data_IF_965896674352
#
_entry.id   IF_965896674352
#
_cell.length_a   1.000
_cell.length_b   1.000
_cell.length_c   1.000
_cell.angle_alpha   90.00
_cell.angle_beta   90.00
_cell.angle_gamma   90.00
#
_symmetry.space_group_name_H-M   'P 1'
#
loop_
_entity.id
_entity.type
_entity.pdbx_description
1 polymer ?
#
# COMPACT_ATOMS: atom_id res chain seq x y z
N UNK A 1 -18.94 -10.63 -11.34
CA UNK A 1 -18.04 -9.56 -11.77
C UNK A 1 -17.13 -9.73 -12.48
N UNK A 2 -15.96 -9.07 -13.40
CA UNK A 2 -14.49 -9.30 -13.48
C UNK A 2 -13.67 -8.25 -12.83
N UNK A 3 -12.66 -8.49 -12.73
CA UNK A 3 -11.47 -7.49 -12.03
C UNK A 3 -11.75 -6.03 -12.50
N UNK A 4 -11.89 -5.90 -13.87
CA UNK A 4 -12.15 -4.70 -13.88
C UNK A 4 -13.52 -3.73 -13.43
N UNK A 5 -14.59 -4.75 -13.73
CA UNK A 5 -15.80 -4.09 -12.79
C UNK A 5 -15.68 -3.86 -11.53
N UNK A 6 -15.40 -5.03 -10.61
CA UNK A 6 -14.95 -4.91 -9.29
C UNK A 6 -14.18 -3.28 -9.06
N UNK A 7 -12.82 -3.18 -9.97
CA UNK A 7 -12.32 -2.06 -9.91
C UNK A 7 -12.89 -0.73 -9.73
N UNK A 8 -13.75 -0.49 -11.02
CA UNK A 8 -14.58 0.52 -11.10
C UNK A 8 -16.00 0.81 -9.77
N UNK A 9 -16.54 -0.85 -9.56
CA UNK A 9 -16.67 -0.24 -8.21
C UNK A 9 -16.46 0.52 -7.19
N UNK A 10 -15.01 0.24 -6.72
CA UNK A 10 -14.63 0.17 -5.13
C UNK A 10 -13.77 1.56 -6.24
N UNK A 11 -13.54 2.54 -6.61
CA UNK A 11 -12.87 3.19 -7.04
C UNK A 11 -13.98 4.42 -6.58
N UNK A 12 -15.36 4.33 -7.44
CA UNK A 12 -16.73 4.77 -7.32
C UNK A 12 -17.18 5.21 -5.64
N UNK A 13 -16.99 4.63 -5.07
CA UNK A 13 -16.28 4.41 -3.94
C UNK A 13 -15.87 5.44 -3.41
N UNK A 14 -14.74 4.99 -3.33
CA UNK A 14 -13.53 5.30 -2.91
C UNK A 14 -13.47 6.78 -3.54
N UNK A 15 -13.61 7.38 -4.11
CA UNK A 15 -13.85 8.72 -5.38
C UNK A 15 -15.35 9.62 -4.38
N UNK A 16 -16.29 9.27 -3.81
CA UNK A 16 -17.46 9.65 -3.18
C UNK A 16 -17.21 9.95 -1.99
N UNK A 17 -16.06 9.28 -1.60
CA UNK A 17 -15.69 10.46 0.33
C UNK A 17 -15.33 11.42 -0.20
N UNK A 18 -15.56 12.39 0.84
CA UNK A 18 -15.55 13.89 0.75
C UNK A 18 -14.02 14.12 0.97
N UNK A 19 -13.31 15.07 0.42
CA UNK A 19 -12.03 15.27 1.18
C UNK A 19 -11.99 15.18 2.33
N UNK A 20 -12.72 16.15 4.00
CA UNK A 20 -12.63 16.01 4.73
C UNK A 20 -12.60 14.65 5.43
N UNK A 21 -13.53 13.74 5.06
CA UNK A 21 -14.04 12.26 5.48
C UNK A 21 -12.80 11.44 5.17
N UNK A 22 -11.78 11.60 3.87
CA UNK A 22 -10.97 10.55 3.68
C UNK A 22 -9.48 11.37 4.28
N UNK A 23 -9.54 12.87 4.59
CA UNK A 23 -8.65 13.06 5.35
C UNK A 23 -8.70 11.81 7.13
N UNK A 24 -9.63 12.33 7.31
CA UNK A 24 -10.03 11.90 8.81
C UNK A 24 -10.38 10.39 9.52
N UNK A 25 -10.61 9.43 8.14
CA UNK A 25 -10.25 8.10 7.84
C UNK A 25 -9.10 7.23 7.89
N UNK A 26 -8.14 8.35 6.97
CA UNK A 26 -6.52 8.04 6.98
C UNK A 26 -5.95 8.54 7.94
N UNK A 27 -6.47 9.54 9.11
CA UNK A 27 -5.81 9.90 10.30
C UNK A 27 -5.98 8.34 11.53
N UNK A 28 -7.55 7.59 11.11
CA UNK A 28 -7.86 6.34 11.75
C UNK A 28 -6.92 5.09 12.04
N UNK A 29 -6.67 5.01 10.06
CA UNK A 29 -6.25 4.24 9.82
C UNK A 29 -4.62 4.23 9.99
N UNK A 30 -4.30 5.38 9.91
CA UNK A 30 -2.42 5.78 10.34
C UNK A 30 -2.75 4.99 11.86
N UNK A 31 -3.29 5.45 12.96
CA UNK A 31 -3.33 5.00 14.03
C UNK A 31 -3.17 3.98 14.40
N UNK A 32 -3.82 3.08 13.49
CA UNK A 32 -4.33 1.69 13.57
C UNK A 32 -3.12 0.75 12.79
N UNK A 33 -2.58 1.44 12.06
CA UNK A 33 -1.26 0.68 11.48
C UNK A 33 -0.07 0.66 12.41
N UNK A 34 -0.13 2.16 13.17
CA UNK A 34 0.87 2.65 14.02
C UNK A 34 1.25 1.27 15.39
N UNK A 35 -0.55 1.03 15.93
CA UNK A 35 0.25 -0.24 16.65
C UNK A 35 0.45 -1.75 16.32
N UNK A 36 -0.02 -1.88 14.81
CA UNK A 36 0.54 -3.24 14.28
C UNK A 36 2.16 -3.16 14.10
N UNK A 37 2.37 -1.95 13.62
CA UNK A 37 3.56 -2.20 13.10
C UNK A 37 4.82 -1.49 14.57
N UNK A 38 4.26 -1.15 15.73
CA UNK A 38 4.69 -1.74 17.10
C UNK A 38 5.45 -2.60 16.96
N UNK A 39 3.88 -3.54 16.91
CA UNK A 39 3.95 -5.26 17.45
C UNK A 39 4.95 -6.38 16.38
N UNK A 40 5.07 -5.82 15.24
CA UNK A 40 6.33 -6.41 13.94
C UNK A 40 7.29 -5.88 14.33
N UNK A 41 7.65 -4.00 15.03
CA UNK A 41 9.04 -4.07 15.35
C UNK A 41 9.96 -3.89 14.16
N UNK A 42 9.33 -3.50 12.67
CA UNK A 42 9.78 -3.15 11.64
C UNK A 42 10.93 -2.22 11.14
N UNK A 43 12.10 -1.99 11.02
CA UNK A 43 12.79 -1.42 11.05
C UNK A 43 12.63 -0.74 9.01
N UNK A 44 12.64 -1.50 8.33
CA UNK A 44 12.76 -0.89 7.08
C UNK A 44 11.13 -1.03 6.28
N UNK A 45 10.92 -0.27 6.18
CA UNK A 45 9.28 -0.28 5.47
C UNK A 45 9.32 0.12 4.03
N UNK A 46 8.65 -0.60 3.33
CA UNK A 46 8.44 -0.03 2.14
C UNK A 46 7.03 0.57 2.45
N UNK A 47 6.80 1.51 1.80
CA UNK A 47 4.97 2.27 2.00
C UNK A 47 5.34 3.03 0.71
N UNK A 48 4.20 3.72 0.29
CA UNK A 48 3.85 4.77 -0.65
C UNK A 48 3.73 6.29 -1.11
N UNK A 49 3.73 6.65 -1.84
CA UNK A 49 2.87 7.91 -1.77
C UNK A 49 1.29 8.11 -2.33
N UNK A 50 0.53 8.30 -1.68
CA UNK A 50 -0.79 8.28 -2.29
C UNK A 50 -1.06 8.97 -3.03
N UNK A 51 -2.00 8.40 -3.93
CA UNK A 51 -2.81 9.26 -4.71
C UNK A 51 -3.55 10.27 -4.28
N UNK A 52 -4.00 11.36 -4.45
CA UNK A 52 -5.29 12.30 -4.04
C UNK A 52 -6.51 11.73 -3.79
N UNK A 53 -7.32 10.48 -4.14
CA UNK A 53 -8.37 9.90 -3.30
C UNK A 53 -7.80 8.35 -2.85
N UNK A 54 -6.50 7.93 -2.41
CA UNK A 54 -5.84 7.05 -1.55
C UNK A 54 -6.14 7.30 -0.34
N UNK A 55 -5.74 5.95 0.65
CA UNK A 55 -5.61 6.32 1.74
C UNK A 55 -3.95 7.22 2.25
N UNK A 56 -3.96 8.04 2.65
CA UNK A 56 -2.77 8.78 3.15
C UNK A 56 -1.82 8.61 4.45
N UNK A 57 -1.06 7.88 4.08
CA UNK A 57 -0.35 7.04 4.98
C UNK A 57 1.04 8.43 5.41
N UNK A 58 1.13 9.63 5.07
CA UNK A 58 1.86 10.51 5.93
C UNK A 58 2.06 11.10 7.30
N UNK A 59 0.57 10.88 7.42
CA UNK A 59 0.59 10.71 9.26
C UNK A 59 1.21 9.61 10.19
N UNK A 60 1.20 8.73 9.85
CA UNK A 60 1.84 7.74 10.30
C UNK A 60 3.40 8.03 9.81
N UNK A 61 3.87 8.32 8.64
CA UNK A 61 5.12 8.54 8.38
C UNK A 61 5.87 9.36 9.86
N UNK A 62 5.15 10.19 10.01
CA UNK A 62 5.50 11.29 11.03
C UNK A 62 5.69 10.78 12.33
N UNK A 63 5.11 9.91 12.38
CA UNK A 63 5.02 9.01 13.65
C UNK A 63 6.16 7.95 13.79
N UNK A 64 6.62 7.37 13.02
CA UNK A 64 8.12 6.78 13.30
C UNK A 64 8.87 7.20 13.67
N UNK A 65 9.59 6.28 14.35
CA UNK A 65 10.74 6.83 15.18
C UNK A 65 12.19 6.82 14.02
N UNK A 66 13.26 7.49 14.58
CA UNK A 66 14.39 7.37 13.80
C UNK A 66 14.88 6.40 13.30
N UNK A 67 14.56 5.26 14.09
CA UNK A 67 15.66 3.95 13.70
C UNK A 67 14.84 3.17 12.24
N UNK A 68 13.33 3.99 12.34
CA UNK A 68 12.70 3.40 11.17
C UNK A 68 12.97 3.75 9.93
N UNK A 69 13.84 3.48 8.86
CA UNK A 69 13.42 3.48 7.11
C UNK A 69 12.57 3.74 6.38
N UNK A 70 11.68 4.48 6.07
CA UNK A 70 11.21 4.33 5.21
C UNK A 70 12.21 4.54 3.35
N UNK A 71 11.15 3.15 2.74
CA UNK A 71 11.30 3.37 1.85
C UNK A 71 9.85 3.51 0.87
N UNK A 72 10.25 3.69 -0.81
CA UNK A 72 9.68 3.85 -1.59
C UNK A 72 9.30 3.96 -2.62
N UNK A 73 8.29 3.37 -3.44
CA UNK A 73 8.64 2.63 -5.08
C UNK A 73 9.12 3.52 -5.75
N UNK A 74 9.59 3.32 -6.77
CA UNK A 74 9.82 4.02 -7.98
C UNK A 74 9.35 2.92 -9.16
N UNK A 75 9.19 3.52 -10.18
CA UNK A 75 8.47 2.91 -11.17
C UNK A 75 9.45 2.79 -12.34
N UNK A 76 9.68 1.92 -12.75
CA UNK A 76 10.18 1.35 -13.92
C UNK A 76 9.07 0.47 -15.66
N UNK A 77 9.83 0.68 -16.15
CA UNK A 77 10.03 0.40 -17.78
C UNK A 77 9.29 -0.92 -17.11
N UNK A 78 8.14 -1.97 -18.32
CA UNK A 78 7.76 -3.07 -17.97
C UNK A 78 6.75 -3.11 -16.94
N UNK A 79 6.77 -2.14 -16.05
CA UNK A 79 5.67 -2.49 -14.97
C UNK A 79 6.57 -3.39 -13.57
N UNK A 80 7.66 -2.79 -13.47
CA UNK A 80 8.57 -3.26 -12.58
C UNK A 80 9.03 -1.99 -11.80
N UNK A 81 8.80 -2.67 -9.95
CA UNK A 81 9.07 -1.83 -8.93
C UNK A 81 10.25 -2.03 -8.31
N UNK A 82 10.83 -0.88 -7.68
CA UNK A 82 11.76 -1.06 -7.24
C UNK A 82 11.98 0.25 -6.05
N UNK A 83 12.01 -1.06 -4.45
CA UNK A 83 12.19 0.24 -2.93
C UNK A 83 13.68 0.68 -3.14
N UNK A 84 13.07 2.29 -2.78
CA UNK A 84 14.37 2.95 -2.42
C UNK A 84 14.07 3.88 -1.37
N UNK A 85 15.32 4.31 -0.08
CA UNK A 85 15.37 5.15 0.70
C UNK A 85 15.23 6.51 0.30
N UNK A 86 14.85 7.32 0.31
CA UNK A 86 14.28 8.88 -0.15
C UNK A 86 16.12 9.68 -0.45
N UNK A 87 16.66 10.11 -1.01
CA UNK A 87 17.66 10.96 -0.37
C UNK A 87 16.99 12.61 -0.85
N UNK A 88 16.13 12.69 -2.08
CA UNK A 88 15.35 14.04 -2.95
C UNK A 88 14.34 13.08 -3.35
N UNK A 89 13.32 14.16 -4.02
CA UNK A 89 12.22 13.55 -4.48
C UNK A 89 12.35 14.06 -6.01
N UNK A 90 11.71 13.21 -7.27
CA UNK A 90 11.05 13.46 -8.62
C UNK A 90 10.33 13.35 -8.74
N UNK A 91 9.32 13.43 -9.71
CA UNK A 91 8.16 13.09 -10.64
C UNK A 91 8.42 12.07 -11.65
N UNK A 92 7.57 10.75 -10.56
CA UNK A 92 8.07 10.02 -11.51
C UNK A 92 6.68 9.90 -12.70
N UNK A 93 6.96 8.91 -13.67
CA UNK A 93 6.23 8.73 -14.82
C UNK A 93 4.22 8.91 -14.67
N UNK A 94 3.87 8.45 -13.83
CA UNK A 94 2.54 8.58 -13.68
C UNK A 94 2.24 10.27 -12.54
N UNK A 95 2.61 10.68 -12.60
CA UNK A 95 2.95 12.36 -11.92
C UNK A 95 2.91 12.12 -10.00
N UNK A 96 3.46 11.00 -9.36
CA UNK A 96 3.44 10.56 -8.37
C UNK A 96 4.80 11.55 -8.00
N UNK A 97 5.35 11.61 -6.75
CA UNK A 97 6.81 11.47 -6.35
C UNK A 97 7.42 10.30 -5.94
N UNK A 98 8.15 10.51 -6.34
CA UNK A 98 9.27 9.14 -5.69
C UNK A 98 10.85 9.56 -5.61
N UNK A 99 11.74 8.51 -5.42
CA UNK A 99 12.73 8.97 -5.03
C UNK A 99 13.33 9.12 -6.08
N UNK A 100 14.58 10.09 -6.06
CA UNK A 100 15.40 10.44 -6.70
C UNK A 100 16.62 9.54 -7.17
N UNK A 101 16.92 8.59 -8.16
CA UNK A 101 17.56 7.63 -7.98
C UNK A 101 18.95 8.09 -7.88
N UNK A 102 19.50 9.45 -8.24
CA UNK A 102 20.63 9.75 -8.97
C UNK A 102 21.01 10.01 -7.04
N UNK A 103 20.00 10.05 -5.73
CA UNK A 103 20.69 10.55 -4.76
C UNK A 103 19.83 9.61 -3.26
N UNK A 104 19.45 8.78 -4.42
CA UNK A 104 18.68 7.89 -3.04
C UNK A 104 19.67 6.51 -3.03
N UNK A 105 19.21 6.08 -2.02
CA UNK A 105 19.86 4.23 -1.74
C UNK A 105 18.68 3.06 -2.39
N UNK A 106 18.90 2.58 -3.11
CA UNK A 106 18.23 1.44 -3.12
C UNK A 106 17.88 0.17 -2.42
N UNK A 107 16.77 -0.26 -1.95
CA UNK A 107 16.52 -1.53 -1.23
C UNK A 107 16.36 -2.65 -2.20
N UNK A 108 16.90 -4.06 -2.09
CA UNK A 108 16.47 -5.29 -2.24
C UNK A 108 14.94 -5.46 -1.06
N UNK A 109 14.18 -6.06 -1.91
CA UNK A 109 13.57 -7.14 -1.53
C UNK A 109 13.39 -7.72 0.25
N UNK A 110 14.67 -8.10 0.19
CA UNK A 110 15.22 -9.59 1.31
C UNK A 110 14.87 -8.65 2.37
N UNK A 111 15.64 -7.24 2.43
CA UNK A 111 16.03 -6.21 3.13
C UNK A 111 15.19 -5.46 3.64
N UNK A 112 13.68 -5.51 3.31
CA UNK A 112 12.49 -5.00 4.09
C UNK A 112 11.80 -5.92 4.95
N UNK A 113 11.70 -5.46 6.02
CA UNK A 113 10.71 -6.10 7.38
C UNK A 113 9.48 -5.79 7.20
N UNK A 114 8.37 -5.25 6.55
CA UNK A 114 7.12 -5.15 5.96
C UNK A 114 6.97 -4.21 4.82
N UNK A 115 5.88 -4.33 4.17
CA UNK A 115 5.59 -4.15 2.64
C UNK A 115 4.08 -2.93 3.57
N UNK A 116 4.04 -1.90 2.95
CA UNK A 116 2.10 -1.35 3.02
C UNK A 116 2.23 -1.18 1.47
N UNK A 117 0.83 -1.65 1.10
CA UNK A 117 0.99 -1.55 -0.37
C UNK A 117 -0.83 -0.86 -0.24
N UNK A 118 -0.61 0.13 -1.67
CA UNK A 118 -1.73 0.89 -2.03
C UNK A 118 -3.13 -0.57 -2.27
N UNK A 119 -3.76 -0.15 -1.74
CA UNK A 119 -5.13 -1.21 -2.60
C UNK A 119 -6.65 -0.15 -3.45
N UNK A 120 -7.27 -0.63 -4.30
CA UNK A 120 -8.23 -0.61 -4.91
C UNK A 120 -9.43 -1.26 -4.21
N UNK A 121 -9.48 -1.99 -4.15
CA UNK A 121 -10.58 -3.00 -3.71
C UNK A 121 -9.80 -4.42 -2.93
N UNK A 122 -10.37 -4.41 -1.95
CA UNK A 122 -10.39 -5.71 -1.03
C UNK A 122 -11.64 -6.40 -0.18
N UNK A 123 -11.35 -7.59 0.43
CA UNK A 123 -12.29 -8.70 0.89
C UNK A 123 -11.86 -9.22 2.02
N UNK A 124 -12.25 -9.67 2.41
CA UNK A 124 -12.53 -10.23 4.43
C UNK A 124 -11.39 -11.33 4.39
N UNK A 125 -11.01 -12.08 3.23
CA UNK A 125 -9.84 -13.10 2.96
C UNK A 125 -8.38 -12.29 2.74
N UNK A 126 -8.52 -10.67 2.88
CA UNK A 126 -7.23 -10.22 2.78
C UNK A 126 -6.46 -10.56 0.88
N UNK A 127 -8.01 -10.91 0.19
CA UNK A 127 -7.47 -10.43 -1.71
C UNK A 127 -7.40 -9.13 -1.86
N UNK A 128 -6.55 -8.63 -2.53
CA UNK A 128 -6.07 -7.24 -3.03
C UNK A 128 -6.43 -7.07 -4.79
N UNK A 129 -6.95 -6.59 -4.64
CA UNK A 129 -7.26 -5.73 -6.43
C UNK A 129 -6.36 -4.30 -6.29
N UNK A 130 -5.29 -4.15 -6.77
CA UNK A 130 -4.49 -2.82 -7.34
C UNK A 130 -4.73 -2.70 -8.72
N UNK A 131 -4.15 -1.28 -9.42
CA UNK A 131 -4.86 -0.21 -10.36
C UNK A 131 -4.91 -1.13 -11.56
N UNK A 132 -3.81 -2.06 -11.94
CA UNK A 132 -4.20 -3.23 -12.67
C UNK A 132 -2.86 -3.23 -13.36
N UNK A 133 -1.81 -2.19 -13.40
CA UNK A 133 -0.88 -2.53 -14.32
C UNK A 133 0.54 -3.68 -13.26
N UNK A 134 0.27 -4.25 -12.17
CA UNK A 134 1.00 -5.18 -11.95
C UNK A 134 2.14 -5.06 -11.18
N UNK A 135 2.57 -3.76 -10.83
CA UNK A 135 3.82 -3.47 -10.29
C UNK A 135 3.91 -4.11 -9.16
N UNK A 136 2.99 -3.95 -8.25
CA UNK A 136 3.08 -5.28 -6.64
C UNK A 136 2.72 -6.62 -7.08
N UNK A 137 2.32 -7.58 -7.98
CA UNK A 137 1.80 -8.20 -8.35
C UNK A 137 2.97 -9.20 -8.58
N UNK A 138 4.28 -8.11 -9.44
CA UNK A 138 5.44 -8.59 -9.60
C UNK A 138 6.82 -8.58 -8.50
N UNK A 139 6.31 -7.53 -8.12
CA UNK A 139 6.97 -7.22 -7.18
C UNK A 139 7.01 -7.94 -5.74
N UNK A 140 6.16 -8.57 -4.78
CA UNK A 140 5.37 -8.89 -3.87
C UNK A 140 6.13 -9.96 -3.37
N UNK A 141 6.77 -11.42 -4.71
CA UNK A 141 6.84 -12.49 -4.78
C UNK A 141 8.31 -12.09 -4.03
N UNK A 142 8.80 -11.08 -4.69
CA UNK A 142 10.68 -11.20 -4.10
C UNK A 142 10.52 -10.79 -2.99
N UNK A 143 10.00 -10.18 -1.88
CA UNK A 143 9.41 -9.54 -0.38
C UNK A 143 9.66 -11.10 0.37
N UNK A 144 9.99 -11.21 1.30
CA UNK A 144 9.33 -12.27 2.22
C UNK A 144 9.23 -11.57 3.75
N UNK A 145 8.87 -10.13 3.66
CA UNK A 145 8.21 -9.48 4.57
C UNK A 145 6.91 -9.48 4.77
N UNK A 146 5.83 -9.50 5.64
CA UNK A 146 4.85 -9.44 5.68
C UNK A 146 4.25 -8.26 4.78
N UNK A 147 2.94 -8.62 4.42
CA UNK A 147 2.55 -7.46 3.49
C UNK A 147 1.13 -6.92 4.02
N UNK A 148 0.78 -6.08 4.24
CA UNK A 148 -0.23 -5.13 4.88
C UNK A 148 -1.24 -4.17 3.50
N UNK A 149 -2.20 -4.42 3.24
CA UNK A 149 -2.78 -3.16 2.49
C UNK A 149 -3.55 -2.63 3.28
N UNK A 150 -3.36 -0.89 2.78
CA UNK A 150 -4.22 0.12 3.56
C UNK A 150 -5.55 0.55 2.49
N UNK A 151 -6.96 0.64 2.84
CA UNK A 151 -7.85 0.96 2.40
C UNK A 151 -9.05 1.77 3.38
N UNK A 152 -9.49 2.50 2.27
CA UNK A 152 -11.26 2.51 3.18
C UNK A 152 -12.10 1.47 3.09
N UNK A 153 -12.62 1.28 4.18
CA UNK A 153 -13.96 0.46 4.50
C UNK A 153 -14.64 -0.24 2.92
N UNK A 154 -14.82 1.50 2.59
CA UNK A 154 -15.85 1.29 1.24
C UNK A 154 -15.26 0.71 -0.04
N UNK A 155 -14.00 0.40 0.41
CA UNK A 155 -13.41 -0.28 -0.68
C UNK A 155 -13.38 -2.12 -0.56
N UNK A 156 -14.27 -2.69 -0.04
CA UNK A 156 -14.85 -3.72 0.49
C UNK A 156 -15.23 -4.27 -0.41
N UNK A 157 -15.18 -5.30 -0.77
CA UNK A 157 -15.52 -6.26 -1.63
C UNK A 157 -16.16 -7.80 -0.94
N UNK A 158 -17.61 -8.35 -0.85
CA UNK A 158 -17.27 -9.50 -0.52
C UNK A 158 -16.85 -10.59 -0.83
N UNK A 159 -16.40 -10.44 -2.12
CA UNK A 159 -15.10 -11.62 -2.93
C UNK A 159 -14.47 -10.97 -3.81
N UNK A 160 -13.03 -10.50 -4.31
CA UNK A 160 -12.24 -10.20 -4.67
C UNK A 160 -11.99 -11.38 -5.83
N UNK A 161 -12.26 -11.21 -7.22
CA UNK A 161 -11.74 -12.13 -8.12
C UNK A 161 -10.38 -11.77 -8.06
N UNK A 162 -9.41 -13.20 -7.92
CA UNK A 162 -8.02 -13.35 -8.34
C UNK A 162 -7.54 -14.39 -9.37
N UNK A 163 -6.26 -14.18 -9.61
CA UNK A 163 -5.82 -15.20 -10.76
C UNK A 163 -4.73 -15.62 -9.72
N UNK A 164 -4.33 -16.85 -10.27
CA UNK A 164 -3.10 -18.18 -9.58
C UNK A 164 -2.12 -17.29 -8.79
N UNK A 165 -1.76 -16.43 -9.43
CA UNK A 165 -0.22 -15.79 -9.16
C UNK A 165 -1.04 -14.61 -8.24
N UNK A 166 -1.83 -14.00 -7.99
CA UNK A 166 -2.12 -12.95 -6.77
C UNK A 166 -1.78 -13.14 -5.72
N UNK A 167 -1.10 -12.65 -4.93
CA UNK A 167 -0.81 -13.35 -3.40
C UNK A 167 -1.66 -12.22 -2.74
N UNK A 168 -2.44 -13.04 -1.65
CA UNK A 168 -3.09 -12.52 -0.78
C UNK A 168 -2.58 -11.79 0.56
N UNK A 169 -2.65 -11.06 1.20
CA UNK A 169 -2.44 -10.01 1.70
C UNK A 169 -2.49 -10.45 3.29
N UNK A 170 -0.82 -10.08 3.90
CA UNK A 170 -1.09 -10.94 5.53
C UNK A 170 -2.32 -9.72 6.43
N UNK A 171 -2.63 -8.95 5.68
CA UNK A 171 -3.39 -8.14 6.71
C UNK A 171 -4.10 -6.80 5.73
N UNK A 172 -5.13 -6.68 5.83
CA UNK A 172 -5.59 -5.28 5.18
C UNK A 172 -6.25 -4.42 6.80
N UNK A 173 -5.79 -2.86 6.07
CA UNK A 173 -5.93 -1.91 7.43
C UNK A 173 -7.02 -1.29 7.08
N UNK A 174 -8.32 -0.69 7.73
CA UNK A 174 -9.07 0.37 7.19
C UNK A 174 -9.09 1.57 8.73
N UNK A 175 -10.04 2.40 8.15
CA UNK A 175 -10.53 3.07 9.20
C UNK A 175 -11.05 2.32 10.42
N UNK A 176 -11.88 1.30 9.82
CA UNK A 176 -13.06 0.68 11.06
C UNK A 176 -12.20 -0.58 11.77
N UNK A 177 -11.20 -1.45 10.90
CA UNK A 177 -10.86 -2.41 11.60
C UNK A 177 -9.86 -3.30 10.58
N UNK A 178 -9.48 -3.94 11.58
CA UNK A 178 -7.72 -5.30 10.91
C UNK A 178 -8.55 -6.28 10.17
N UNK A 179 -8.71 -6.41 9.12
CA UNK A 179 -8.90 -8.07 8.42
C UNK A 179 -7.26 -8.55 8.67
N UNK A 180 -7.37 -10.24 8.40
CA UNK A 180 -6.26 -10.55 8.73
C UNK A 180 -6.86 -11.81 7.84
N UNK A 181 -5.75 -12.22 6.91
CA UNK A 181 -5.29 -13.48 6.43
C UNK A 181 -5.86 -14.86 7.16
N UNK A 182 -6.81 -15.56 6.89
CA UNK A 182 -6.98 -17.16 7.64
C UNK A 182 -5.61 -18.00 7.46
N UNK A 183 -5.40 -18.45 8.76
CA UNK A 183 -4.35 -19.64 8.38
C UNK A 183 -4.80 -20.97 7.47
#
# INVERSE_FOLDING_TARGET
MTKREQRALALAARRALSPGRRRADSEKLCKRLGQLLELQKARRILSYVALEDEADLSALHERLGPDVRLCFPVSLPGGLLEAWEPGNWVKGPYGIWEPDRSCSRRVEPEELDLVLAPCVAFDADCRRLGHGAGYYDRYLPRAHAPVIAAAFEVQKLERVVTDSHDRPMDAVVTEKTVYRKKA
#
